data_IF_754465254924
#
_entry.id   IF_754465254924
#
_cell.length_a   1.000
_cell.length_b   1.000
_cell.length_c   1.000
_cell.angle_alpha   90.00
_cell.angle_beta   90.00
_cell.angle_gamma   90.00
#
_symmetry.space_group_name_H-M   'P 1'
#
loop_
_entity.id
_entity.type
_entity.pdbx_description
1 polymer ?
#
# COMPACT_ATOMS: atom_id res chain seq x y z
N UNK A 1 10.94 12.52 8.20
CA UNK A 1 10.27 13.08 9.54
C UNK A 1 9.61 12.22 10.92
N UNK A 2 9.05 12.92 11.78
CA UNK A 2 8.88 11.75 13.04
C UNK A 2 7.67 10.30 12.70
N UNK A 3 7.33 9.68 13.23
CA UNK A 3 6.57 8.72 12.96
C UNK A 3 4.67 9.50 13.77
N UNK A 4 4.89 10.13 14.45
CA UNK A 4 3.84 10.88 15.35
C UNK A 4 3.23 11.94 14.44
N UNK A 5 4.26 12.57 13.54
CA UNK A 5 3.62 13.63 12.63
C UNK A 5 3.15 12.92 11.28
N UNK A 6 3.80 11.88 10.81
CA UNK A 6 3.20 11.07 9.38
C UNK A 6 2.12 10.92 10.00
N UNK A 7 1.78 9.84 11.10
CA UNK A 7 0.35 9.57 11.56
C UNK A 7 -0.82 10.66 11.98
N UNK A 8 -0.41 11.94 11.99
CA UNK A 8 -0.83 13.13 12.13
C UNK A 8 -1.62 13.24 10.94
N UNK A 9 -0.78 13.35 9.78
CA UNK A 9 -0.84 14.29 8.41
C UNK A 9 -2.06 13.17 7.74
N UNK A 10 -1.56 11.53 8.03
CA UNK A 10 -2.84 10.54 7.81
C UNK A 10 -3.86 10.48 8.53
N UNK A 11 -3.81 10.82 9.38
CA UNK A 11 -5.17 11.01 10.23
C UNK A 11 -6.59 12.25 9.54
N UNK A 12 -5.70 12.80 8.94
CA UNK A 12 -6.66 13.62 8.24
C UNK A 12 -7.43 13.44 6.77
N UNK A 13 -6.61 12.52 6.04
CA UNK A 13 -7.20 12.19 4.99
C UNK A 13 -8.71 11.22 4.91
N UNK A 14 -9.61 11.76 3.86
CA UNK A 14 -10.47 11.73 3.38
C UNK A 14 -10.51 10.03 3.33
N UNK A 15 -12.12 9.41 4.10
CA UNK A 15 -12.13 8.05 3.52
C UNK A 15 -13.08 7.74 2.82
N UNK A 16 -14.22 5.89 2.63
CA UNK A 16 -14.63 6.18 1.90
C UNK A 16 -16.41 6.50 2.77
N UNK A 17 -17.29 7.02 1.48
CA UNK A 17 -18.26 7.47 2.11
C UNK A 17 -19.14 6.12 2.22
N UNK A 18 -19.09 5.09 0.96
CA UNK A 18 -19.99 4.17 0.69
C UNK A 18 -18.60 2.68 0.34
N UNK A 19 -18.27 2.37 1.75
CA UNK A 19 -17.07 1.14 0.56
C UNK A 19 -18.38 0.22 0.01
N UNK A 20 -17.59 -0.54 -0.70
CA UNK A 20 -17.95 -1.55 -1.65
C UNK A 20 -17.31 -2.85 -1.12
N UNK A 21 -18.38 -3.64 -0.83
CA UNK A 21 -18.31 -4.82 -0.15
C UNK A 21 -17.85 -5.91 -0.80
N UNK A 22 -17.86 -5.85 -1.95
CA UNK A 22 -17.63 -7.09 -2.89
C UNK A 22 -15.90 -6.81 -3.04
N UNK A 23 -15.57 -5.25 -3.19
CA UNK A 23 -14.00 -5.12 -3.57
C UNK A 23 -13.22 -5.43 -2.15
N UNK A 24 -13.82 -5.54 -0.65
CA UNK A 24 -13.34 -5.32 0.33
C UNK A 24 -12.63 -4.17 0.86
N UNK A 25 -13.48 -3.04 0.40
CA UNK A 25 -12.87 -1.62 0.71
C UNK A 25 -12.54 -1.72 2.09
N UNK A 26 -11.64 -1.64 2.75
CA UNK A 26 -11.38 -1.68 4.34
C UNK A 26 -10.09 -0.36 4.18
N UNK A 27 -10.22 1.41 4.60
CA UNK A 27 -9.18 2.00 4.62
C UNK A 27 -8.28 1.28 5.69
N UNK A 28 -6.68 1.08 5.39
CA UNK A 28 -5.86 1.15 5.99
C UNK A 28 -6.06 2.52 6.97
N UNK A 29 -5.71 2.16 8.49
CA UNK A 29 -6.06 3.34 9.28
C UNK A 29 -4.64 3.82 9.21
N UNK A 30 -4.46 5.26 9.80
CA UNK A 30 -3.26 6.37 9.63
C UNK A 30 -1.91 5.65 10.73
N UNK A 31 -2.63 4.83 11.86
CA UNK A 31 -1.52 4.32 12.54
C UNK A 31 -0.92 2.69 12.29
N UNK A 32 -1.88 2.17 11.33
CA UNK A 32 -0.96 0.98 10.94
C UNK A 32 0.05 1.55 9.42
N UNK A 33 -0.66 2.29 8.92
CA UNK A 33 0.53 2.64 7.63
C UNK A 33 1.62 3.69 7.72
N UNK A 34 1.19 4.74 8.93
CA UNK A 34 2.70 5.53 9.54
C UNK A 34 3.36 4.42 10.33
N UNK A 35 3.01 3.57 10.65
CA UNK A 35 3.92 2.36 11.42
C UNK A 35 4.75 1.82 10.35
N UNK A 36 3.79 1.15 9.12
CA UNK A 36 4.26 0.32 8.11
C UNK A 36 5.62 1.23 7.35
N UNK A 37 5.28 2.38 6.89
CA UNK A 37 5.96 3.14 6.04
C UNK A 37 7.27 3.11 7.03
N UNK A 38 7.28 3.88 7.73
CA UNK A 38 8.15 4.11 9.02
C UNK A 38 9.45 3.21 9.31
N UNK A 39 8.50 2.01 9.37
CA UNK A 39 9.66 0.80 9.35
C UNK A 39 10.52 0.52 8.07
N UNK A 40 9.89 0.22 6.90
CA UNK A 40 10.55 0.10 5.71
C UNK A 40 11.23 1.24 5.05
N UNK A 41 11.30 2.73 5.78
CA UNK A 41 12.08 3.64 5.75
C UNK A 41 13.56 3.53 6.39
N UNK A 42 12.87 3.36 8.17
CA UNK A 42 14.17 3.51 8.99
C UNK A 42 14.70 2.28 9.08
N UNK A 43 13.79 1.05 8.73
CA UNK A 43 14.81 -0.15 9.04
C UNK A 43 15.68 -0.97 8.28
N UNK A 44 15.21 -0.68 6.61
CA UNK A 44 15.69 -0.77 5.61
C UNK A 44 15.96 0.40 4.46
N UNK A 45 15.72 1.61 4.30
CA UNK A 45 15.60 2.41 3.00
C UNK A 45 15.40 2.11 2.66
N UNK A 46 14.18 1.45 2.30
CA UNK A 46 12.64 1.22 1.09
C UNK A 46 11.95 2.11 0.88
N UNK A 47 11.65 2.79 1.32
CA UNK A 47 11.00 4.24 1.04
C UNK A 47 11.68 5.84 0.26
N UNK A 48 12.40 6.00 0.77
CA UNK A 48 12.96 7.12 0.36
C UNK A 48 14.09 7.23 -1.12
N UNK A 49 13.86 8.55 -1.80
CA UNK A 49 14.36 8.19 -3.44
C UNK A 49 14.23 6.70 -3.84
N UNK A 50 13.11 6.28 -3.03
CA UNK A 50 12.81 5.21 -4.52
C UNK A 50 11.45 5.25 -5.50
N UNK A 51 11.04 4.78 -6.04
CA UNK A 51 9.95 4.54 -6.96
C UNK A 51 9.07 3.52 -6.76
N UNK A 52 8.21 3.78 -5.87
CA UNK A 52 7.24 3.49 -4.70
C UNK A 52 5.37 3.05 -5.29
N UNK A 53 5.05 1.60 -5.62
CA UNK A 53 4.09 1.26 -5.56
C UNK A 53 2.64 1.38 -4.85
N UNK A 54 1.75 1.57 -4.97
CA UNK A 54 0.58 0.91 -3.61
C UNK A 54 -0.49 0.26 -4.46
N UNK A 55 -0.61 -1.04 -4.36
CA UNK A 55 -1.65 -1.86 -5.15
C UNK A 55 -2.73 -2.08 -3.92
N UNK A 56 -3.87 -1.65 -4.77
CA UNK A 56 -5.67 -1.72 -4.01
C UNK A 56 -5.22 0.21 -3.26
N UNK A 57 -4.85 0.94 -3.66
CA UNK A 57 -4.43 2.22 -2.80
C UNK A 57 -5.85 2.40 -2.27
N UNK A 58 -6.50 2.25 -2.47
CA UNK A 58 -8.37 2.90 -1.97
C UNK A 58 -8.16 4.34 -2.06
N UNK A 59 -8.32 5.05 -0.79
CA UNK A 59 -7.83 6.54 -0.56
C UNK A 59 -6.71 6.83 -0.87
N UNK A 60 -5.69 5.85 -0.80
CA UNK A 60 -4.35 6.93 -1.44
C UNK A 60 -3.68 6.76 0.35
N UNK A 61 -3.63 6.17 1.62
CA UNK A 61 -3.70 6.67 2.68
C UNK A 61 -1.79 5.41 2.91
N UNK A 62 -1.40 4.47 1.76
CA UNK A 62 -0.49 4.23 2.34
C UNK A 62 0.79 4.90 1.01
N UNK A 63 0.44 5.15 -0.26
CA UNK A 63 1.03 6.41 -1.07
C UNK A 63 1.04 7.21 -0.78
N UNK A 64 -0.06 7.72 0.03
CA UNK A 64 0.48 9.24 0.69
C UNK A 64 1.58 9.03 1.70
N UNK A 65 1.40 8.33 2.89
CA UNK A 65 2.80 8.13 3.23
C UNK A 65 4.09 8.06 2.85
N UNK A 66 4.13 7.14 1.87
CA UNK A 66 5.57 6.40 1.00
C UNK A 66 5.82 8.16 0.57
N UNK A 67 5.08 9.22 0.13
CA UNK A 67 5.47 10.43 -0.24
C UNK A 67 5.86 11.32 0.56
N UNK A 68 5.09 11.33 1.88
CA UNK A 68 5.04 11.82 2.70
C UNK A 68 6.96 11.80 3.66
N UNK A 69 6.92 10.42 3.38
CA UNK A 69 8.39 10.31 3.85
C UNK A 69 9.82 9.96 2.74
N UNK A 70 9.02 10.86 1.47
CA UNK A 70 10.48 11.81 0.55
C UNK A 70 10.40 10.01 -0.61
N UNK A 71 9.31 9.65 -1.05
CA UNK A 71 9.48 8.68 -2.32
C UNK A 71 9.89 9.44 -3.22
N UNK A 72 10.93 9.06 -4.38
CA UNK A 72 10.97 9.66 -5.66
C UNK A 72 9.69 9.80 -6.70
N UNK A 73 8.86 9.12 -6.34
CA UNK A 73 7.25 8.47 -7.33
C UNK A 73 6.58 7.62 -6.69
N UNK A 74 5.73 7.96 -6.60
CA UNK A 74 4.33 7.21 -5.58
C UNK A 74 3.09 6.67 -6.89
N UNK A 75 3.32 5.57 -7.27
CA UNK A 75 1.63 4.86 -8.08
C UNK A 75 1.11 4.02 -7.51
N UNK A 76 0.21 5.20 -7.29
CA UNK A 76 -1.61 4.56 -6.86
C UNK A 76 -2.08 3.52 -7.48
N UNK A 77 -2.38 2.39 -7.58
CA UNK A 77 -3.25 1.40 -8.32
C UNK A 77 -4.67 1.20 -7.83
N UNK A 78 -5.59 1.40 -8.25
CA UNK A 78 -6.93 0.72 -8.05
C UNK A 78 -7.97 0.73 -8.89
N UNK A 79 -9.20 -0.67 -8.86
CA UNK A 79 -9.39 -0.78 -9.82
C UNK A 79 -11.26 0.35 -9.40
N UNK A 80 -10.96 0.59 -9.00
CA UNK A 80 -12.32 1.46 -8.36
C UNK A 80 -12.13 2.66 -8.83
N UNK A 81 -12.59 3.44 -9.88
CA UNK A 81 -12.65 5.16 -10.02
C UNK A 81 -12.50 5.84 -9.07
N UNK A 82 -14.05 5.48 -8.38
CA UNK A 82 -14.34 6.15 -6.73
C UNK A 82 -13.18 6.28 -5.73
N UNK A 83 -12.21 5.36 -5.66
CA UNK A 83 -11.72 5.54 -4.58
C UNK A 83 -10.53 6.24 -4.70
N UNK A 84 -10.03 6.32 -6.40
CA UNK A 84 -8.59 7.06 -7.01
C UNK A 84 -9.25 8.38 -7.11
N UNK A 85 -10.34 9.01 -7.29
CA UNK A 85 -11.16 10.15 -6.73
C UNK A 85 -10.53 10.79 -5.40
N UNK A 86 -10.72 9.80 -4.38
CA UNK A 86 -10.89 10.37 -3.32
C UNK A 86 -9.03 10.32 -3.54
N UNK A 87 -8.55 9.75 -3.63
CA UNK A 87 -7.21 9.27 -3.18
C UNK A 87 -6.00 10.46 -3.83
N UNK A 88 -7.08 10.81 -5.30
CA UNK A 88 -6.25 12.14 -5.52
C UNK A 88 -6.64 13.74 -4.96
N UNK A 89 -8.06 13.69 -4.59
CA UNK A 89 -8.61 15.01 -3.95
C UNK A 89 -7.12 14.77 -2.05
N UNK A 90 -7.04 13.65 -1.51
CA UNK A 90 -6.24 13.33 -0.67
C UNK A 90 -4.52 13.73 -0.86
N UNK A 91 -4.39 13.80 -2.17
CA UNK A 91 -2.60 13.80 -2.37
C UNK A 91 -2.66 15.39 -2.78
N UNK A 92 -3.82 16.29 -3.47
CA UNK A 92 -4.09 17.15 -4.17
C UNK A 92 -4.12 18.34 -2.56
N UNK A 93 -5.02 17.83 -1.42
CA UNK A 93 -4.75 18.40 -0.29
C UNK A 93 -3.45 18.28 0.57
N UNK A 94 -2.67 17.49 0.48
CA UNK A 94 -1.80 17.12 0.87
C UNK A 94 -0.57 17.84 -0.01
N UNK A 95 -0.79 18.42 -0.79
CA UNK A 95 0.68 18.80 -1.80
C UNK A 95 1.38 17.59 -2.01
N UNK A 96 0.86 16.75 -2.38
CA UNK A 96 1.42 15.44 -2.61
C UNK A 96 1.42 15.19 -4.70
N UNK A 97 2.56 14.72 -5.41
CA UNK A 97 2.39 14.27 -6.45
C UNK A 97 2.40 12.97 -6.34
N UNK A 98 1.57 12.09 -6.75
CA UNK A 98 1.02 10.81 -6.65
C UNK A 98 0.60 10.31 -8.17
N UNK A 99 1.02 9.46 -8.78
CA UNK A 99 0.60 8.96 -10.43
C UNK A 99 -1.11 8.28 -9.62
N UNK A 100 -2.19 8.16 -10.49
CA UNK A 100 -3.01 7.49 -10.20
C UNK A 100 -3.29 6.75 -11.18
N UNK A 101 -3.53 5.23 -11.07
CA UNK A 101 -3.88 4.32 -12.48
C UNK A 101 -5.21 3.44 -12.33
N UNK A 102 -6.29 3.60 -12.88
CA UNK A 102 -7.18 2.77 -13.20
C UNK A 102 -6.84 1.61 -13.57
N UNK A 103 -6.71 0.40 -12.53
CA UNK A 103 -6.19 -0.75 -13.12
C UNK A 103 -6.67 -2.31 -12.32
N UNK A 104 -6.96 -3.15 -12.77
CA UNK A 104 -7.04 -4.28 -12.40
C UNK A 104 -6.08 -5.02 -12.06
N UNK A 105 -4.73 -5.06 -10.69
CA UNK A 105 -3.32 -5.81 -10.50
C UNK A 105 -3.01 -6.57 -11.36
N UNK A 106 -4.10 -7.46 -11.63
CA UNK A 106 -3.76 -8.53 -12.52
C UNK A 106 -3.94 -8.60 -13.51
N UNK A 107 -3.83 -7.47 -14.48
CA UNK A 107 -3.88 -7.33 -15.75
C UNK A 107 -2.71 -5.79 -15.94
N UNK A 108 -2.02 -5.41 -14.87
CA UNK A 108 -1.02 -4.63 -15.20
C UNK A 108 0.19 -5.26 -16.33
N UNK A 109 0.11 -4.83 -17.41
CA UNK A 109 1.23 -4.87 -18.19
C UNK A 109 2.48 -4.60 -17.69
N UNK A 110 3.09 -4.71 -16.47
CA UNK A 110 4.31 -4.20 -16.14
C UNK A 110 5.30 -5.51 -16.33
N UNK A 111 6.12 -5.33 -16.88
CA UNK A 111 7.08 -6.76 -17.02
C UNK A 111 8.82 -6.12 -16.60
N UNK A 112 9.22 -6.91 -15.94
CA UNK A 112 10.51 -7.01 -15.50
C UNK A 112 10.43 -6.16 -13.79
N UNK A 113 11.53 -5.39 -13.19
CA UNK A 113 11.27 -4.74 -12.48
C UNK A 113 11.51 -3.25 -12.68
N UNK A 114 9.76 -2.85 -12.33
CA UNK A 114 9.49 -1.38 -12.46
C UNK A 114 9.33 -0.56 -11.52
N UNK A 115 9.49 -1.19 -10.65
CA UNK A 115 8.97 0.09 -9.45
C UNK A 115 10.20 -0.96 -8.09
N UNK A 116 11.05 0.19 -7.26
CA UNK A 116 11.66 -0.21 -6.13
C UNK A 116 10.95 -0.67 -5.31
N UNK A 117 9.77 -0.70 -4.64
CA UNK A 117 9.09 -1.43 -3.70
C UNK A 117 7.78 -0.89 -3.87
N UNK A 118 7.29 -2.67 -3.50
CA UNK A 118 5.28 -2.53 -3.29
C UNK A 118 4.83 -2.66 -2.02
N UNK A 119 4.16 -1.23 -1.75
CA UNK A 119 3.41 -1.67 -0.69
C UNK A 119 1.81 -1.63 -0.84
N UNK A 120 1.02 -2.60 -0.34
CA UNK A 120 -0.34 -2.86 0.00
C UNK A 120 -0.74 -3.45 1.03
N UNK A 121 -2.48 -3.26 0.94
CA UNK A 121 -3.12 -3.84 2.01
C UNK A 121 -4.57 -4.51 1.13
N UNK A 122 -3.71 -5.92 0.85
CA UNK A 122 -4.40 -6.28 -0.15
C UNK A 122 -6.01 -6.90 0.26
N UNK A 123 -6.98 -6.97 -0.78
CA UNK A 123 -8.52 -7.84 0.17
C UNK A 123 -8.02 -9.12 0.51
N UNK A 124 -8.35 -9.59 1.70
CA UNK A 124 -7.93 -10.42 2.61
C UNK A 124 -8.87 -12.26 1.66
N UNK A 125 -8.96 -11.71 0.92
CA UNK A 125 -10.06 -12.92 0.35
C UNK A 125 -11.05 -13.38 1.07
N UNK A 126 -11.73 -12.45 1.77
CA UNK A 126 -12.82 -13.19 2.13
C UNK A 126 -14.18 -13.15 1.26
N UNK A 127 -14.16 -12.34 0.26
CA UNK A 127 -15.45 -12.61 -0.62
C UNK A 127 -14.73 -13.57 -2.04
N UNK A 128 -13.40 -13.58 -2.57
CA UNK A 128 -12.89 -13.82 -3.72
C UNK A 128 -11.40 -14.47 -3.13
N UNK A 129 -11.37 -15.90 -2.51
CA UNK A 129 -10.17 -16.33 -2.57
C UNK A 129 -8.74 -16.30 -3.39
N UNK A 130 -8.07 -15.91 -2.64
CA UNK A 130 -6.64 -15.95 -3.37
C UNK A 130 -6.23 -14.87 -3.92
N UNK A 131 -7.21 -13.42 -3.74
CA UNK A 131 -7.52 -11.96 -4.45
C UNK A 131 -5.93 -11.89 -3.59
N UNK A 132 -5.47 -12.07 -2.26
CA UNK A 132 -4.04 -11.35 -1.75
C UNK A 132 -2.95 -11.99 -1.97
N UNK A 133 -2.95 -13.55 -2.71
CA UNK A 133 -1.91 -13.97 -3.45
C UNK A 133 -1.62 -13.77 -4.88
N UNK A 134 -3.18 -13.59 -5.73
CA UNK A 134 -2.82 -12.61 -7.38
C UNK A 134 -2.27 -11.44 -6.71
N UNK A 135 -2.64 -10.83 -5.82
CA UNK A 135 -1.66 -8.99 -5.34
C UNK A 135 -0.30 -9.71 -5.02
N UNK A 136 0.06 -10.61 -4.18
CA UNK A 136 1.46 -11.03 -4.11
C UNK A 136 2.49 -11.33 -4.97
N UNK A 137 1.58 -12.27 -6.10
CA UNK A 137 2.14 -12.95 -6.88
C UNK A 137 2.77 -11.86 -7.90
N UNK A 138 1.76 -10.99 -8.29
CA UNK A 138 2.32 -9.47 -8.78
C UNK A 138 3.32 -8.69 -8.46
N UNK A 139 3.08 -8.17 -7.50
CA UNK A 139 4.09 -7.91 -6.41
C UNK A 139 5.88 -8.08 -6.76
N UNK A 140 5.88 -9.10 -6.04
CA UNK A 140 6.73 -9.85 -5.88
C UNK A 140 7.22 -9.98 -7.56
N UNK A 141 6.83 -9.75 -9.30
CA UNK A 141 7.16 -9.90 -10.59
C UNK A 141 7.92 -8.57 -10.25
N UNK A 142 7.17 -7.20 -10.11
CA UNK A 142 7.32 -5.97 -10.34
C UNK A 142 8.34 -5.27 -9.47
N UNK A 143 8.51 -5.54 -8.31
CA UNK A 143 9.40 -4.72 -7.26
C UNK A 143 10.84 -5.57 -7.60
N UNK A 144 11.52 -4.76 -7.26
CA UNK A 144 12.97 -4.74 -7.41
C UNK A 144 13.69 -5.24 -6.18
N UNK A 145 13.32 -4.41 -5.20
CA UNK A 145 13.95 -4.25 -3.81
C UNK A 145 12.96 -4.91 -2.96
N UNK A 146 12.10 -4.64 -2.85
CA UNK A 146 10.99 -5.13 -1.64
C UNK A 146 9.44 -5.08 -1.56
N UNK A 147 8.69 -5.53 -0.96
CA UNK A 147 7.05 -6.07 -0.99
C UNK A 147 6.63 -5.75 0.09
N UNK A 148 5.93 -4.71 0.94
CA UNK A 148 5.56 -4.76 2.35
C UNK A 148 3.95 -5.34 1.96
N UNK A 149 3.47 -6.00 2.28
CA UNK A 149 2.04 -6.45 2.63
C UNK A 149 1.54 -6.46 4.00
N UNK A 150 0.31 -6.32 3.90
CA UNK A 150 -0.75 -6.92 5.39
C UNK A 150 -1.57 -7.74 4.91
N UNK A 151 -1.30 -8.82 5.96
CA UNK A 151 -2.52 -9.66 6.23
C UNK A 151 -2.85 -10.43 6.93
N UNK A 152 -3.96 -10.99 7.29
CA UNK A 152 -4.81 -11.26 9.02
C UNK A 152 -3.51 -12.44 9.22
N UNK A 153 -3.55 -12.06 10.72
CA UNK A 153 -2.79 -13.19 11.73
C UNK A 153 -3.09 -14.55 11.49
N UNK A 154 -4.17 -15.22 11.32
CA UNK A 154 -4.79 -16.12 10.87
C UNK A 154 -3.79 -17.70 9.68
N UNK A 155 -3.01 -16.15 8.75
CA UNK A 155 -2.17 -16.61 7.22
C UNK A 155 -1.00 -17.00 8.00
N UNK A 156 -0.68 -18.45 9.22
CA UNK A 156 0.96 -18.07 9.78
C UNK A 156 1.72 -18.84 9.03
N UNK A 157 1.33 -19.38 7.23
CA UNK A 157 2.46 -20.46 6.77
C UNK A 157 3.44 -19.57 5.88
N UNK A 158 3.77 -18.23 5.80
CA UNK A 158 4.71 -17.44 5.12
C UNK A 158 6.03 -17.20 5.41
N UNK A 159 7.14 -17.76 5.08
CA UNK A 159 8.27 -17.51 5.47
C UNK A 159 8.63 -15.67 4.74
N UNK A 160 8.50 -15.42 5.93
CA UNK A 160 8.75 -13.84 5.92
C UNK A 160 8.92 -13.13 7.24
N UNK A 161 9.53 -12.41 7.24
CA UNK A 161 9.88 -11.05 8.45
C UNK A 161 8.26 -11.07 8.94
N UNK A 162 7.99 -11.44 10.27
CA UNK A 162 6.32 -11.08 10.31
C UNK A 162 6.75 -10.04 11.75
N UNK A 163 6.35 -8.52 11.27
CA UNK A 163 6.00 -7.80 12.66
C UNK A 163 4.84 -7.93 12.45
N UNK A 164 4.41 -8.23 13.64
CA UNK A 164 3.24 -8.00 14.35
C UNK A 164 2.53 -6.09 14.37
N UNK A 165 1.69 -6.48 13.59
CA UNK A 165 1.15 -5.05 14.01
C UNK A 165 -0.63 -4.85 13.95
N UNK A 166 -1.31 -4.89 15.20
CA UNK A 166 -2.63 -4.46 15.28
C UNK A 166 -3.29 -5.77 14.68
N UNK A 167 -3.28 -7.22 14.98
CA UNK A 167 -3.88 -8.52 14.27
C UNK A 167 -3.92 -9.22 13.01
N UNK A 168 -3.08 -7.60 12.41
CA UNK A 168 -2.34 -8.12 11.07
C UNK A 168 -0.76 -8.23 10.91
N UNK A 169 -0.70 -9.35 10.34
CA UNK A 169 0.75 -9.71 9.97
C UNK A 169 1.61 -8.36 9.04
N UNK A 170 2.23 -7.71 9.36
CA UNK A 170 3.55 -7.49 7.90
C UNK A 170 3.86 -8.21 7.30
N UNK A 171 4.13 -8.51 6.05
CA UNK A 171 4.31 -9.46 5.52
C UNK A 171 5.78 -9.04 4.73
N UNK A 172 7.11 -8.67 4.73
CA UNK A 172 8.31 -8.18 4.09
C UNK A 172 8.97 -9.38 3.04
N UNK A 173 8.90 -9.11 2.10
CA UNK A 173 9.42 -10.07 0.81
C UNK A 173 10.95 -9.21 0.37
N UNK A 174 11.86 -9.53 0.50
CA UNK A 174 13.12 -8.90 0.19
C UNK A 174 14.27 -9.62 -1.15
N UNK A 175 13.67 -9.07 -2.19
CA UNK A 175 15.01 -9.33 -3.45
C UNK A 175 16.14 -9.73 -2.99
#
# INVERSE_FOLDING_TARGET
MKLKQLESHLGDLQQFSNPKIELEQYPTGPHIASRMLYTAENSFGDVSNKVVADFGCGCGTLGAAAALLGAEQVIGIDVDSESLEIASLNAEELELDINFIQCDVRNLGWRGHIVDTVVMNPPFGTRKKGADMDFLSVALKVASQAVYSLHKTSTRDVSCLLLAVLELALIIVRN
#
